data_IF_125736866899
#
_entry.id   IF_125736866899
#
_cell.length_a   1.000
_cell.length_b   1.000
_cell.length_c   1.000
_cell.angle_alpha   90.00
_cell.angle_beta   90.00
_cell.angle_gamma   90.00
#
_symmetry.space_group_name_H-M   'P 1'
#
loop_
_entity.id
_entity.type
_entity.pdbx_description
1 polymer ?
#
# COMPACT_ATOMS: atom_id res chain seq x y z
N UNK A 1 -16.52 20.39 39.42
CA UNK A 1 -15.54 20.23 37.77
C UNK A 1 -15.92 20.32 37.38
N UNK A 2 -16.10 21.22 35.67
CA UNK A 2 -16.79 21.70 34.79
C UNK A 2 -16.10 20.37 33.52
N UNK A 3 -16.43 19.76 33.53
CA UNK A 3 -16.36 18.87 32.10
C UNK A 3 -16.40 19.26 30.76
N UNK A 4 -15.58 20.35 29.92
CA UNK A 4 -15.76 20.67 28.93
C UNK A 4 -16.17 19.83 28.39
N UNK A 5 -17.71 19.56 27.43
CA UNK A 5 -17.92 18.70 26.51
C UNK A 5 -17.22 18.91 24.96
N UNK A 6 -16.54 18.32 24.56
CA UNK A 6 -15.84 18.23 23.42
C UNK A 6 -16.71 17.88 22.56
N UNK A 7 -17.74 18.24 21.63
CA UNK A 7 -18.26 18.19 20.72
C UNK A 7 -17.58 17.40 19.58
N UNK A 8 -17.30 16.09 18.86
CA UNK A 8 -16.98 15.41 18.27
C UNK A 8 -17.79 15.39 17.20
N UNK A 9 -17.88 15.76 15.87
CA UNK A 9 -18.83 15.57 14.58
C UNK A 9 -18.00 14.00 14.00
N UNK A 10 -18.21 13.84 14.03
CA UNK A 10 -18.33 12.33 13.05
C UNK A 10 -19.10 11.46 11.75
N UNK A 11 -20.32 12.40 11.77
CA UNK A 11 -21.17 12.18 10.36
C UNK A 11 -20.77 13.96 9.13
N UNK A 12 -19.55 13.13 8.55
CA UNK A 12 -19.50 13.89 6.94
C UNK A 12 -20.54 13.94 6.11
N UNK A 13 -20.32 14.36 5.00
CA UNK A 13 -21.37 14.82 3.65
C UNK A 13 -21.28 12.97 3.25
N UNK A 14 -22.60 12.55 2.81
CA UNK A 14 -22.48 11.39 2.18
C UNK A 14 -22.34 11.95 0.61
N UNK A 15 -21.17 10.54 -0.10
CA UNK A 15 -20.78 10.89 -1.24
C UNK A 15 -21.47 9.76 -2.08
N UNK A 16 -22.49 9.80 -2.19
CA UNK A 16 -23.13 8.64 -3.61
C UNK A 16 -22.24 8.41 -4.63
N UNK A 17 -20.88 7.61 -4.66
CA UNK A 17 -20.36 7.18 -5.56
C UNK A 17 -21.25 5.82 -6.40
N UNK A 18 -21.34 6.12 -7.52
CA UNK A 18 -21.93 5.20 -8.81
C UNK A 18 -20.68 4.43 -9.00
N UNK A 19 -20.57 3.13 -9.27
CA UNK A 19 -19.70 2.19 -9.48
C UNK A 19 -19.36 1.27 -8.75
N UNK A 20 -20.22 0.67 -7.45
CA UNK A 20 -20.25 -0.35 -6.35
C UNK A 20 -19.71 -1.37 -7.45
N UNK A 21 -18.14 -2.02 -6.85
CA UNK A 21 -18.19 -3.23 -6.96
C UNK A 21 -19.00 -4.64 -6.94
N UNK A 22 -18.58 -5.14 -8.23
CA UNK A 22 -19.24 -6.71 -7.86
C UNK A 22 -18.18 -7.65 -7.13
N UNK A 23 -18.56 -8.38 -6.14
CA UNK A 23 -17.92 -9.05 -4.68
C UNK A 23 -17.64 -9.99 -5.08
N UNK A 24 -17.41 -10.29 -6.40
CA UNK A 24 -16.74 -11.56 -6.91
C UNK A 24 -16.37 -11.60 -8.37
N UNK A 25 -15.49 -10.78 -8.65
CA UNK A 25 -14.85 -11.34 -10.10
C UNK A 25 -13.60 -12.24 -10.15
N UNK A 26 -13.66 -13.33 -10.60
CA UNK A 26 -11.94 -13.75 -11.03
C UNK A 26 -11.08 -13.13 -11.61
N UNK A 27 -9.99 -13.06 -10.37
CA UNK A 27 -9.36 -12.21 -10.27
C UNK A 27 -8.30 -12.38 -11.81
N UNK A 28 -7.70 -11.80 -12.29
CA UNK A 28 -7.58 -11.52 -13.52
C UNK A 28 -6.01 -11.95 -13.38
N UNK A 29 -5.09 -12.47 -13.04
CA UNK A 29 -3.70 -12.73 -12.68
C UNK A 29 -2.63 -11.84 -14.20
N UNK A 30 -2.46 -11.15 -13.59
CA UNK A 30 -1.12 -10.22 -15.35
C UNK A 30 0.19 -11.07 -14.90
N UNK A 31 0.71 -11.52 -15.60
CA UNK A 31 1.95 -12.02 -16.24
C UNK A 31 3.04 -11.42 -15.92
N UNK A 32 3.35 -10.08 -15.82
CA UNK A 32 4.02 -9.25 -14.99
C UNK A 32 3.64 -8.72 -13.76
N UNK A 33 4.17 -8.26 -12.97
CA UNK A 33 3.69 -7.78 -11.49
C UNK A 33 5.03 -6.91 -11.47
N UNK A 34 5.09 -5.35 -10.76
CA UNK A 34 6.09 -4.24 -10.60
C UNK A 34 5.98 -3.79 -8.86
N UNK A 35 7.06 -3.93 -8.34
CA UNK A 35 6.86 -3.05 -6.85
C UNK A 35 7.26 -1.69 -7.19
N UNK A 36 6.53 -0.52 -7.23
CA UNK A 36 7.04 0.86 -6.88
C UNK A 36 7.36 1.43 -5.73
N UNK A 37 8.49 2.07 -5.74
CA UNK A 37 9.02 2.72 -4.51
C UNK A 37 8.60 3.50 -4.22
N UNK A 38 7.36 4.29 -4.19
CA UNK A 38 6.49 5.82 -3.76
C UNK A 38 5.14 4.48 -3.01
N UNK A 39 5.18 3.27 -3.35
CA UNK A 39 4.03 2.72 -2.46
C UNK A 39 4.22 2.52 -0.85
N UNK A 40 5.67 2.41 -0.54
CA UNK A 40 6.31 2.44 0.26
C UNK A 40 6.96 3.71 1.36
N UNK A 41 5.87 4.51 1.81
CA UNK A 41 6.01 5.43 2.46
C UNK A 41 7.01 5.54 3.58
N UNK A 42 8.13 6.66 4.11
CA UNK A 42 9.02 6.72 5.08
C UNK A 42 9.85 5.47 4.81
N UNK A 43 10.34 4.73 3.65
CA UNK A 43 11.35 4.04 3.62
C UNK A 43 12.12 4.73 2.60
N UNK A 44 13.54 4.76 2.56
CA UNK A 44 14.03 5.02 1.35
C UNK A 44 14.51 3.31 0.98
N UNK A 45 14.09 2.85 -0.14
CA UNK A 45 13.94 1.62 -0.54
C UNK A 45 16.08 1.84 -1.67
N UNK A 46 16.16 0.96 -1.42
CA UNK A 46 17.68 0.48 -1.75
C UNK A 46 18.01 -0.98 -3.05
N UNK A 47 17.93 -0.66 -3.61
CA UNK A 47 17.98 -2.06 -5.04
C UNK A 47 19.19 -2.74 -4.39
N UNK A 48 18.53 -4.27 -4.56
CA UNK A 48 19.85 -5.03 -4.39
C UNK A 48 19.77 -6.32 -5.50
N UNK A 49 19.21 -5.99 -6.35
CA UNK A 49 18.87 -6.91 -7.62
C UNK A 49 19.75 -5.86 -8.80
N UNK A 50 20.36 -6.59 -9.75
CA UNK A 50 20.18 -5.81 -11.13
C UNK A 50 19.23 -6.12 -12.04
N UNK A 51 18.94 -5.64 -13.38
CA UNK A 51 18.30 -6.23 -14.33
C UNK A 51 18.62 -7.18 -14.84
N UNK A 52 17.24 -8.02 -15.20
CA UNK A 52 17.55 -9.52 -15.55
C UNK A 52 17.66 -10.51 -14.22
N UNK A 53 18.33 -10.14 -12.80
CA UNK A 53 18.14 -11.50 -11.99
C UNK A 53 17.23 -11.88 -11.84
N UNK A 54 16.81 -13.55 -12.15
CA UNK A 54 16.27 -14.71 -11.62
C UNK A 54 15.64 -15.01 -9.95
N UNK A 55 14.33 -14.19 -9.91
CA UNK A 55 14.05 -13.98 -8.55
C UNK A 55 12.87 -15.15 -8.09
N UNK A 56 12.76 -15.56 -7.06
CA UNK A 56 11.57 -16.55 -6.32
C UNK A 56 10.80 -15.35 -5.86
N UNK A 57 9.66 -16.16 -5.80
CA UNK A 57 8.52 -15.60 -4.52
C UNK A 57 8.72 -15.52 -2.96
N UNK A 58 8.82 -14.34 -3.02
CA UNK A 58 9.92 -14.15 -1.21
C UNK A 58 11.04 -13.71 -1.93
N UNK A 59 11.35 -13.58 -2.37
CA UNK A 59 12.91 -12.67 -2.69
C UNK A 59 12.59 -11.21 -2.10
N UNK A 60 13.69 -10.70 -1.39
CA UNK A 60 13.65 -9.15 -1.45
C UNK A 60 14.30 -8.18 -2.68
N UNK A 61 13.84 -7.32 -3.40
CA UNK A 61 13.89 -6.83 -4.14
C UNK A 61 15.19 -5.52 -4.16
N UNK A 62 14.84 -5.12 -3.04
CA UNK A 62 15.23 -3.71 -2.31
C UNK A 62 15.41 -4.06 -0.57
N UNK A 63 16.43 -3.26 0.49
CA UNK A 63 16.42 -3.04 1.30
C UNK A 63 16.01 -1.47 1.72
N UNK A 64 15.59 -1.79 3.09
CA UNK A 64 15.24 0.04 4.13
C UNK A 64 16.50 0.29 4.30
N UNK A 65 16.73 1.65 3.74
CA UNK A 65 18.46 1.99 4.26
C UNK A 65 18.73 2.31 5.62
N UNK A 66 17.70 2.33 6.33
CA UNK A 66 17.73 2.77 7.87
C UNK A 66 17.64 1.64 8.64
N UNK A 67 17.10 0.03 8.05
CA UNK A 67 17.28 -1.33 8.68
C UNK A 67 18.04 -2.18 7.46
N UNK A 68 19.25 -2.14 7.59
CA UNK A 68 19.90 -3.49 6.70
C UNK A 68 19.51 -4.57 7.76
N UNK A 69 18.82 -5.54 7.50
CA UNK A 69 19.19 -6.59 8.04
C UNK A 69 19.20 -7.90 6.71
#
# INVERSE_FOLDING_TARGET
MRVDRFIRITKGLDIKLKGSPQLIRTAYTSPKVAITPPDFKWITPQLIIEEGATVRVGDSLFIAKENPK
#
